data_IF_860269024564
#
_entry.id   IF_860269024564
#
_cell.length_a   1.000
_cell.length_b   1.000
_cell.length_c   1.000
_cell.angle_alpha   90.00
_cell.angle_beta   90.00
_cell.angle_gamma   90.00
#
_symmetry.space_group_name_H-M   'P 1'
#
loop_
_entity.id
_entity.type
_entity.pdbx_description
1 polymer ?
#
# COMPACT_ATOMS: atom_id res chain seq x y z
N UNK A 1 12.94 -24.56 3.53
CA UNK A 1 13.41 -23.44 4.43
C UNK A 1 13.38 -21.35 3.61
N UNK A 2 14.92 -21.54 2.48
CA UNK A 2 14.78 -20.31 1.72
C UNK A 2 13.09 -20.39 0.89
N UNK A 3 12.69 -21.15 0.17
CA UNK A 3 11.18 -21.50 -0.65
C UNK A 3 10.11 -20.87 0.56
N UNK A 4 10.10 -21.05 1.43
CA UNK A 4 8.73 -20.63 2.20
C UNK A 4 9.28 -19.33 2.72
N UNK A 5 10.45 -18.84 2.52
CA UNK A 5 10.74 -17.60 2.91
C UNK A 5 10.43 -16.26 1.57
N UNK A 6 10.86 -17.15 0.28
CA UNK A 6 10.38 -16.38 -0.53
C UNK A 6 8.76 -16.58 -1.09
N UNK A 7 8.10 -17.50 -0.83
CA UNK A 7 6.95 -17.13 -1.24
C UNK A 7 5.98 -16.16 -0.20
N UNK A 8 6.87 -16.41 1.14
CA UNK A 8 5.63 -15.30 2.06
C UNK A 8 6.20 -13.72 1.82
N UNK A 9 7.38 -13.37 1.14
CA UNK A 9 8.32 -12.41 0.87
C UNK A 9 7.06 -11.82 -0.64
N UNK A 10 6.86 -12.65 -1.18
CA UNK A 10 6.20 -11.87 -2.32
C UNK A 10 4.76 -11.94 -1.71
N UNK A 11 4.05 -12.64 -1.29
CA UNK A 11 2.67 -12.93 -0.80
C UNK A 11 2.67 -11.33 0.43
N UNK A 12 3.38 -11.18 1.03
CA UNK A 12 3.39 -9.81 2.19
C UNK A 12 4.21 -8.41 0.73
N UNK A 13 4.68 -9.17 -0.23
CA UNK A 13 5.06 -7.22 -0.95
C UNK A 13 3.64 -7.47 -1.89
N UNK A 14 2.74 -7.97 -2.36
CA UNK A 14 1.75 -7.71 -3.45
C UNK A 14 0.26 -7.45 -2.21
N UNK A 15 0.37 -7.92 -0.88
CA UNK A 15 -0.49 -7.17 0.31
C UNK A 15 -0.03 -6.06 0.58
N UNK A 16 1.24 -5.54 0.93
CA UNK A 16 1.50 -4.45 1.14
C UNK A 16 1.37 -3.32 0.02
N UNK A 17 1.37 -3.62 -1.07
CA UNK A 17 1.22 -2.87 -2.50
C UNK A 17 -0.30 -2.42 -2.50
N UNK A 18 -1.22 -3.57 -2.15
CA UNK A 18 -2.40 -3.34 -1.87
C UNK A 18 -3.02 -2.42 -1.02
N UNK A 19 -2.58 -2.64 0.15
CA UNK A 19 -2.76 -1.80 1.18
C UNK A 19 -2.00 -0.61 0.90
N UNK A 20 -1.28 -0.05 0.33
CA UNK A 20 -0.82 1.36 -0.07
C UNK A 20 -1.67 1.74 -0.86
N UNK A 21 -2.34 1.28 -1.54
CA UNK A 21 -3.00 1.77 -3.22
C UNK A 21 -4.60 2.05 -2.65
N UNK A 22 -5.20 1.24 -1.40
CA UNK A 22 -6.04 1.50 -0.97
C UNK A 22 -6.05 2.75 -0.09
N UNK A 23 -5.00 2.93 0.53
CA UNK A 23 -4.52 4.01 1.58
C UNK A 23 -4.80 5.18 0.72
N UNK A 24 -4.23 5.29 -0.70
CA UNK A 24 -4.01 6.28 -1.26
C UNK A 24 -5.14 6.94 -1.93
N UNK A 25 -6.19 5.78 -2.41
CA UNK A 25 -7.76 6.06 -2.81
C UNK A 25 -8.69 6.38 -1.69
N UNK A 26 -8.23 5.98 -0.27
CA UNK A 26 -8.57 6.49 0.86
C UNK A 26 -8.85 7.91 1.34
N UNK A 27 -7.16 8.42 0.72
CA UNK A 27 -6.72 9.29 1.54
C UNK A 27 -7.26 10.39 0.01
N UNK A 28 -7.01 9.94 -0.86
CA UNK A 28 -7.80 10.98 -1.98
C UNK A 28 -9.43 11.26 -1.78
N UNK A 29 -10.32 10.51 -1.31
CA UNK A 29 -11.66 10.82 -1.26
C UNK A 29 -11.99 11.58 -0.07
N UNK A 30 -11.10 11.35 0.93
CA UNK A 30 -11.37 12.37 2.44
C UNK A 30 -10.53 13.75 2.22
N UNK A 31 -11.64 14.84 2.14
CA UNK A 31 -11.80 16.17 2.24
C UNK A 31 -10.56 16.74 3.06
N UNK A 32 -10.33 15.85 4.01
CA UNK A 32 -9.32 16.71 5.68
C UNK A 32 -7.99 16.27 5.25
N UNK A 33 -7.94 14.93 4.23
CA UNK A 33 -6.64 14.56 4.15
C UNK A 33 -6.38 14.72 2.77
N UNK A 34 -6.95 14.59 1.20
CA UNK A 34 -6.67 14.67 0.03
C UNK A 34 -5.30 15.65 -0.18
N UNK A 35 -4.87 16.76 0.75
CA UNK A 35 -4.06 17.66 0.59
C UNK A 35 -2.56 16.85 0.72
N UNK A 36 -2.88 15.89 1.32
CA UNK A 36 -1.20 15.19 1.75
C UNK A 36 -0.84 14.72 0.11
N UNK A 37 -1.99 14.15 -0.76
CA UNK A 37 -1.44 13.97 -1.85
C UNK A 37 -0.61 14.74 -3.14
N UNK A 38 -0.78 16.13 -2.59
CA UNK A 38 -0.64 17.05 -3.38
C UNK A 38 0.75 17.52 -2.61
N UNK A 39 2.59 16.84 -2.73
CA UNK A 39 3.49 17.18 -2.42
C UNK A 39 3.89 17.22 -4.00
N UNK A 40 4.46 19.04 -4.20
CA UNK A 40 4.86 20.08 -5.05
C UNK A 40 5.38 18.97 -6.22
#
# INVERSE_FOLDING_TARGET
MKETVQANYRRIKEEVKQIVQEELERIANDENLKHLLQQK
#
